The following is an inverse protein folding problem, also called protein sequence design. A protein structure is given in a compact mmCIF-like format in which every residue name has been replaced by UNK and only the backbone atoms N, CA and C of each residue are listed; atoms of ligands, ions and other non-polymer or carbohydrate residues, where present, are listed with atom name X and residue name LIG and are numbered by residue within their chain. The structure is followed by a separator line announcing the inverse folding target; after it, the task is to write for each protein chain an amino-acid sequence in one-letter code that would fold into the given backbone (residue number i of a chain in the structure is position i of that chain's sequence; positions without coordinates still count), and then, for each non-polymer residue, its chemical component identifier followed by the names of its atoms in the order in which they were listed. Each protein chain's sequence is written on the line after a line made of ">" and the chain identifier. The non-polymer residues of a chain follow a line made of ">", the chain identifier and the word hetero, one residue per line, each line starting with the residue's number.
data_IF_905015036241
#
_entry.id   IF_905015036241
#
_cell.length_a   1.000
_cell.length_b   1.000
_cell.length_c   1.000
_cell.angle_alpha   90.00
_cell.angle_beta   90.00
_cell.angle_gamma   90.00
#
_symmetry.space_group_name_H-M   'P 1'
#
loop_
_entity.id
_entity.type
_entity.pdbx_description
1 polymer ?
#
# COMPACT_ATOMS: atom_id res chain seq x y z
N UNK A 1 54.15 14.97 -30.17
CA UNK A 1 55.72 13.96 -30.20
C UNK A 1 55.20 12.36 -29.86
N UNK A 2 55.07 11.68 -31.39
CA UNK A 2 55.77 10.56 -31.66
C UNK A 2 55.82 9.15 -31.51
N UNK A 3 55.04 8.65 -32.68
CA UNK A 3 55.41 8.28 -33.39
C UNK A 3 55.16 6.34 -33.14
N UNK A 4 53.95 5.71 -34.02
CA UNK A 4 54.14 4.85 -34.87
C UNK A 4 55.01 3.82 -34.54
N UNK A 5 54.40 2.60 -35.01
CA UNK A 5 54.78 1.28 -35.95
C UNK A 5 53.62 0.68 -35.82
N UNK A 6 53.22 -0.14 -36.85
CA UNK A 6 53.51 -0.22 -38.50
C UNK A 6 53.92 -1.72 -38.15
N UNK A 7 53.06 -3.01 -38.52
CA UNK A 7 53.51 -3.69 -39.51
C UNK A 7 53.04 -5.55 -38.58
N UNK A 8 52.80 -6.56 -39.37
CA UNK A 8 52.99 -6.84 -40.48
C UNK A 8 52.11 -8.21 -40.57
N UNK A 9 51.30 -8.33 -41.56
CA UNK A 9 51.35 -8.99 -42.69
C UNK A 9 51.28 -11.13 -42.17
N UNK A 10 50.54 -11.58 -42.37
CA UNK A 10 51.13 -12.85 -43.25
C UNK A 10 49.46 -13.62 -43.29
N UNK A 11 49.24 -13.45 -44.23
CA UNK A 11 48.24 -14.45 -45.29
C UNK A 11 49.45 -15.88 -44.82
N UNK A 12 48.12 -16.88 -44.63
CA UNK A 12 48.39 -18.21 -44.71
C UNK A 12 47.14 -18.92 -45.14
N UNK A 13 46.84 -18.81 -46.55
CA UNK A 13 45.52 -19.79 -46.98
C UNK A 13 45.53 -21.46 -47.58
N UNK A 14 45.07 -21.60 -46.34
CA UNK A 14 44.98 -22.98 -46.10
C UNK A 14 43.81 -23.09 -46.99
N UNK A 15 43.93 -23.84 -48.40
CA UNK A 15 42.94 -24.52 -49.22
C UNK A 15 42.52 -25.68 -48.41
N UNK A 16 41.74 -25.95 -47.67
CA UNK A 16 41.09 -27.41 -47.52
C UNK A 16 40.22 -27.58 -48.57
N UNK A 17 40.16 -29.17 -49.56
CA UNK A 17 39.65 -29.77 -50.50
C UNK A 17 37.94 -30.09 -49.91
N UNK A 18 36.86 -29.76 -50.93
CA UNK A 18 35.46 -29.84 -50.84
C UNK A 18 35.53 -31.28 -50.38
N UNK A 19 35.21 -31.97 -49.51
CA UNK A 19 34.46 -33.63 -48.88
C UNK A 19 33.03 -33.30 -49.01
N UNK A 20 32.09 -33.18 -49.92
CA UNK A 20 30.63 -33.56 -50.20
C UNK A 20 30.40 -34.42 -48.88
N UNK A 21 29.83 -34.22 -47.80
CA UNK A 21 29.03 -34.96 -46.75
C UNK A 21 27.77 -34.38 -46.68
N UNK A 22 26.83 -35.03 -47.73
CA UNK A 22 25.92 -34.96 -48.05
C UNK A 22 25.00 -35.04 -46.07
N UNK A 23 25.20 -33.87 -45.30
CA UNK A 23 24.21 -33.60 -44.02
C UNK A 23 22.62 -33.51 -44.71
N UNK A 24 22.34 -35.07 -44.63
CA UNK A 24 20.77 -35.18 -44.38
C UNK A 24 19.90 -33.91 -43.63
N UNK A 25 19.48 -33.60 -43.85
CA UNK A 25 18.59 -32.21 -42.98
C UNK A 25 17.90 -33.31 -42.10
N UNK A 26 18.21 -33.17 -40.80
CA UNK A 26 17.30 -34.00 -39.88
C UNK A 26 16.56 -32.64 -39.66
N UNK A 27 15.23 -32.67 -39.97
CA UNK A 27 14.04 -31.79 -40.04
C UNK A 27 13.64 -32.18 -38.72
N UNK A 28 13.85 -31.22 -37.91
CA UNK A 28 13.60 -31.02 -36.29
C UNK A 28 12.08 -31.11 -35.96
N UNK A 29 11.47 -31.88 -36.16
CA UNK A 29 10.06 -31.19 -36.62
C UNK A 29 9.57 -30.26 -35.19
N UNK A 30 9.23 -28.86 -34.97
CA UNK A 30 8.78 -28.50 -34.63
C UNK A 30 7.42 -28.89 -33.92
N UNK A 31 7.44 -30.06 -33.19
CA UNK A 31 6.55 -30.29 -32.46
C UNK A 31 5.80 -29.22 -31.27
N UNK A 32 5.49 -28.20 -32.37
CA UNK A 32 4.58 -27.37 -31.42
C UNK A 32 3.29 -28.08 -30.26
N UNK A 33 3.92 -28.62 -29.49
CA UNK A 33 2.10 -29.00 -28.48
C UNK A 33 1.71 -28.35 -28.39
N UNK A 34 0.42 -28.11 -28.65
CA UNK A 34 -0.93 -27.32 -28.19
C UNK A 34 -1.30 -27.91 -27.19
N UNK A 35 -1.89 -26.98 -26.02
CA UNK A 35 -2.49 -27.64 -25.31
C UNK A 35 -4.09 -28.23 -25.39
N UNK A 36 -4.57 -29.36 -24.74
CA UNK A 36 -5.68 -29.56 -25.08
C UNK A 36 -6.57 -28.77 -24.28
N UNK A 37 -7.36 -28.96 -24.80
CA UNK A 37 -9.06 -28.07 -24.55
C UNK A 37 -9.14 -29.13 -22.54
N UNK A 38 -8.97 -30.32 -22.50
CA UNK A 38 -9.68 -30.67 -21.56
C UNK A 38 -8.19 -30.71 -20.60
N UNK A 39 -6.96 -30.22 -20.73
CA UNK A 39 -5.89 -29.67 -20.01
C UNK A 39 -6.52 -28.31 -19.21
N UNK A 40 -6.94 -27.30 -20.35
CA UNK A 40 -7.53 -26.20 -19.84
C UNK A 40 -8.54 -26.12 -18.94
N UNK A 41 -9.35 -27.30 -19.06
CA UNK A 41 -10.39 -27.21 -18.23
C UNK A 41 -10.02 -27.60 -16.77
N UNK A 42 -9.15 -28.67 -16.84
CA UNK A 42 -8.60 -28.91 -15.38
C UNK A 42 -7.94 -27.84 -14.68
N UNK A 43 -6.84 -27.07 -15.23
CA UNK A 43 -6.22 -26.25 -15.05
C UNK A 43 -7.21 -25.46 -14.25
N UNK A 44 -7.98 -24.71 -15.46
CA UNK A 44 -9.38 -23.79 -14.67
C UNK A 44 -9.85 -23.90 -13.60
N UNK A 45 -10.29 -25.21 -13.26
CA UNK A 45 -11.26 -25.96 -12.61
C UNK A 45 -9.97 -25.60 -10.94
N UNK A 46 -8.69 -26.06 -11.31
CA UNK A 46 -8.14 -25.96 -10.05
C UNK A 46 -8.09 -24.64 -9.36
N UNK A 47 -7.74 -23.98 -10.46
CA UNK A 47 -7.44 -21.99 -9.83
C UNK A 47 -8.98 -21.71 -9.13
N UNK A 48 -10.21 -22.31 -9.64
CA UNK A 48 -11.54 -22.19 -8.98
C UNK A 48 -11.70 -22.74 -8.02
N UNK A 49 -11.34 -23.52 -7.51
CA UNK A 49 -10.95 -24.38 -5.97
C UNK A 49 -10.43 -22.93 -5.17
N UNK A 50 -9.40 -22.99 -5.25
CA UNK A 50 -7.98 -22.62 -4.94
C UNK A 50 -8.71 -21.12 -4.35
N UNK A 51 -9.50 -19.96 -5.33
CA UNK A 51 -9.82 -18.87 -5.32
C UNK A 51 -11.10 -18.86 -4.25
N UNK A 52 -11.88 -20.43 -4.31
CA UNK A 52 -13.44 -19.94 -3.44
C UNK A 52 -12.77 -20.40 -2.08
N UNK A 53 -11.42 -20.59 -1.77
CA UNK A 53 -10.81 -20.33 -0.08
C UNK A 53 -10.03 -19.32 0.22
N UNK A 54 -9.44 -19.03 -1.41
CA UNK A 54 -8.43 -17.65 -1.12
C UNK A 54 -9.36 -16.28 -0.25
N UNK A 55 -10.19 -16.02 -1.22
CA UNK A 55 -11.17 -15.11 -1.78
C UNK A 55 -11.69 -14.08 -0.28
N UNK A 56 -12.35 -15.22 0.29
CA UNK A 56 -12.72 -14.85 2.11
C UNK A 56 -12.00 -14.51 2.73
N UNK A 57 -10.95 -14.84 2.92
CA UNK A 57 -9.89 -14.60 3.78
C UNK A 57 -8.29 -13.96 3.45
N UNK A 58 -8.77 -13.25 2.32
CA UNK A 58 -8.49 -11.92 1.40
C UNK A 58 -9.11 -10.57 2.06
N UNK A 59 -10.34 -10.26 2.45
CA UNK A 59 -11.34 -9.59 2.59
C UNK A 59 -11.07 -9.04 3.81
N UNK A 60 -11.05 -10.47 4.86
CA UNK A 60 -10.50 -10.19 5.81
C UNK A 60 -9.40 -9.62 6.63
N UNK A 61 -8.57 -9.74 6.01
CA UNK A 61 -7.28 -9.75 5.94
C UNK A 61 -6.90 -8.30 6.14
N UNK A 62 -7.35 -7.25 4.24
CA UNK A 62 -7.71 -6.18 4.31
C UNK A 62 -8.29 -5.61 5.34
N UNK A 63 -9.64 -6.24 5.82
CA UNK A 63 -10.49 -5.41 6.68
C UNK A 63 -9.37 -4.88 8.08
N UNK A 64 -8.99 -5.94 8.63
CA UNK A 64 -7.74 -5.59 9.64
C UNK A 64 -6.87 -4.98 9.46
N UNK A 65 -6.15 -5.06 8.42
CA UNK A 65 -4.96 -3.81 8.20
C UNK A 65 -5.51 -2.35 7.85
N UNK A 66 -6.89 -2.26 7.42
CA UNK A 66 -7.48 -0.92 7.81
C UNK A 66 -8.12 -0.76 9.27
N UNK A 67 -8.21 -1.36 10.07
CA UNK A 67 -8.73 -1.21 11.27
C UNK A 67 -6.94 -0.87 12.01
N UNK A 68 -6.20 -1.26 11.95
CA UNK A 68 -4.90 -1.33 11.85
C UNK A 68 -4.47 -0.05 11.61
N UNK A 69 -4.32 0.59 10.61
CA UNK A 69 -4.43 1.84 10.07
C UNK A 69 -5.18 3.12 10.92
N UNK A 70 -6.59 2.88 10.87
CA UNK A 70 -7.31 3.74 11.59
C UNK A 70 -6.68 3.74 13.35
N UNK A 71 -6.74 3.04 13.97
CA UNK A 71 -6.06 3.15 15.35
C UNK A 71 -4.77 3.67 15.59
N UNK A 72 -3.61 3.64 14.24
CA UNK A 72 -2.84 4.49 14.56
C UNK A 72 -3.08 6.01 14.04
N UNK A 73 -4.01 5.97 12.86
CA UNK A 73 -4.22 7.55 12.74
C UNK A 73 -5.24 8.23 14.00
N UNK A 74 -6.23 7.74 14.84
CA UNK A 74 -6.79 8.29 15.97
C UNK A 74 -5.72 8.23 17.08
N UNK A 75 -4.51 7.71 17.24
CA UNK A 75 -3.05 7.69 18.30
C UNK A 75 -2.80 8.87 17.74
N UNK A 76 -2.19 9.09 16.49
CA UNK A 76 -1.86 10.06 16.00
C UNK A 76 -2.73 11.48 15.99
N UNK A 77 -4.05 11.64 15.97
CA UNK A 77 -4.57 12.70 16.05
C UNK A 77 -4.82 13.37 17.48
N UNK A 78 -4.75 11.95 18.66
CA UNK A 78 -4.87 12.29 19.68
C UNK A 78 -3.85 12.56 20.53
N UNK A 79 -2.62 11.95 20.43
CA UNK A 79 -1.28 12.71 21.08
C UNK A 79 -1.22 14.12 19.83
N UNK A 80 -1.09 14.40 18.67
CA UNK A 80 -1.16 15.63 18.37
C UNK A 80 -2.20 16.76 19.10
N UNK A 81 -2.99 16.58 19.33
CA UNK A 81 -4.87 17.37 20.36
C UNK A 81 -3.69 17.20 22.00
N UNK A 82 -3.34 16.68 22.89
CA UNK A 82 -2.74 16.41 23.47
C UNK A 82 -1.41 17.15 23.67
N UNK A 83 -0.29 17.04 22.79
CA UNK A 83 0.53 18.43 22.57
C UNK A 83 0.01 19.58 22.20
N UNK A 84 -0.85 19.88 21.33
CA UNK A 84 -1.00 21.22 21.48
C UNK A 84 -1.90 21.75 22.33
N UNK A 85 -2.31 20.89 23.06
CA UNK A 85 -2.99 21.71 24.48
C UNK A 85 -1.95 21.87 25.54
N UNK A 86 -0.89 20.94 25.46
CA UNK A 86 0.30 21.07 26.56
C UNK A 86 0.19 22.35 26.60
N UNK A 87 1.30 22.55 24.86
CA UNK A 87 2.11 24.06 25.22
C UNK A 87 1.18 25.23 24.95
N UNK A 88 0.05 24.90 24.14
CA UNK A 88 -0.85 26.19 23.97
C UNK A 88 -1.58 26.72 25.03
N UNK A 89 -1.63 25.62 25.79
CA UNK A 89 -2.60 25.92 27.29
C UNK A 89 -4.22 26.12 27.02
N UNK A 90 -4.80 25.37 25.73
CA UNK A 90 -6.13 25.57 25.23
C UNK A 90 -6.14 24.53 23.95
N UNK A 91 -7.30 24.14 24.07
CA UNK A 91 -7.70 23.36 22.97
C UNK A 91 -7.90 23.65 21.62
N UNK A 92 -7.87 22.45 20.86
CA UNK A 92 -7.74 23.37 19.76
C UNK A 92 -9.22 23.49 19.01
N UNK A 93 -9.89 24.55 18.15
CA UNK A 93 -11.46 24.44 17.87
C UNK A 93 -11.51 23.86 16.74
N UNK A 94 -10.46 23.59 15.74
CA UNK A 94 -10.55 22.68 14.46
C UNK A 94 -9.25 21.69 14.83
N UNK A 95 -9.64 20.45 14.01
CA UNK A 95 -8.26 19.67 13.75
C UNK A 95 -7.28 20.23 12.63
N UNK A 96 -7.63 20.77 12.33
CA UNK A 96 -7.17 22.01 10.97
C UNK A 96 -6.00 22.77 11.73
N UNK A 97 -6.90 23.27 12.90
CA UNK A 97 -5.44 23.90 13.78
C UNK A 97 -4.36 23.25 14.33
N UNK A 98 -4.14 22.01 14.38
CA UNK A 98 -3.08 20.97 14.18
C UNK A 98 -2.18 21.38 13.25
N UNK A 99 -2.86 20.90 12.32
CA UNK A 99 -2.00 21.05 11.10
C UNK A 99 -1.06 22.41 10.70
N UNK A 100 -2.19 23.48 10.91
CA UNK A 100 -1.50 25.16 10.94
C UNK A 100 -0.10 25.30 12.03
N UNK A 101 -0.59 25.07 13.13
CA UNK A 101 0.57 24.83 14.21
C UNK A 101 1.62 23.77 13.91
N UNK A 102 1.65 22.76 13.07
CA UNK A 102 2.56 21.78 12.85
C UNK A 102 3.23 20.88 13.76
N UNK A 103 1.98 20.76 14.22
CA UNK A 103 1.78 19.07 15.14
C UNK A 103 1.42 17.79 14.21
N UNK A 104 0.72 18.02 13.03
CA UNK A 104 0.46 17.12 12.23
C UNK A 104 0.86 17.83 10.70
N UNK A 105 1.38 17.14 10.27
CA UNK A 105 1.67 17.24 8.85
C UNK A 105 0.67 17.66 7.77
N UNK A 106 -0.15 16.84 8.17
CA UNK A 106 -1.21 16.93 6.80
C UNK A 106 -2.80 15.84 7.49
N UNK A 107 -3.58 16.02 7.84
CA UNK A 107 -4.89 15.79 8.13
C UNK A 107 -4.82 14.32 8.00
N UNK A 108 -5.00 12.94 8.17
CA UNK A 108 -5.21 11.91 7.62
C UNK A 108 -6.24 11.18 7.45
N UNK A 109 -6.60 10.52 6.27
CA UNK A 109 -7.69 10.43 5.49
C UNK A 109 -8.44 8.86 6.27
N UNK A 110 -9.72 9.12 6.84
CA UNK A 110 -9.79 7.49 7.66
C UNK A 110 -9.90 6.72 6.57
N UNK A 111 -9.12 5.52 6.64
CA UNK A 111 -9.11 4.18 6.09
C UNK A 111 -10.31 3.33 5.33
N UNK A 112 -11.96 4.23 5.87
CA UNK A 112 -13.05 3.18 6.21
C UNK A 112 -13.84 4.47 5.30
N UNK A 113 -14.19 5.63 5.26
CA UNK A 113 -14.75 6.71 4.41
C UNK A 113 -13.98 7.04 3.23
N UNK A 114 -12.51 7.01 3.07
CA UNK A 114 -11.58 7.53 2.11
C UNK A 114 -11.62 9.15 2.06
N UNK A 115 -12.51 9.54 3.39
CA UNK A 115 -12.25 11.49 3.30
C UNK A 115 -11.20 11.74 4.15
N UNK A 116 -11.16 13.12 4.50
CA UNK A 116 -10.38 13.55 5.52
C UNK A 116 -11.28 14.25 6.01
N UNK A 117 -12.64 14.69 6.00
CA UNK A 117 -13.36 15.71 6.71
C UNK A 117 -14.36 14.82 7.06
N UNK A 118 -14.45 13.59 7.30
CA UNK A 118 -15.11 12.57 8.00
C UNK A 118 -15.02 12.28 9.76
N UNK A 119 -13.93 12.86 10.03
CA UNK A 119 -13.46 12.58 11.74
C UNK A 119 -14.30 13.56 12.53
N UNK A 120 -15.29 12.90 13.53
CA UNK A 120 -16.08 13.05 14.40
C UNK A 120 -15.07 13.80 15.80
N UNK A 121 -15.07 15.26 15.51
CA UNK A 121 -14.37 15.69 16.99
C UNK A 121 -15.62 15.91 18.14
N UNK A 122 -14.82 15.45 19.06
CA UNK A 122 -15.15 15.52 20.69
C UNK A 122 -15.43 16.61 21.51
N UNK A 123 -15.96 17.56 22.29
CA UNK A 123 -15.17 18.39 22.83
C UNK A 123 -14.35 18.33 23.99
N UNK A 124 -13.88 18.75 24.58
CA UNK A 124 -13.30 18.18 25.75
C UNK A 124 -13.84 19.44 26.78
N UNK A 125 -14.86 18.47 27.65
CA UNK A 125 -15.72 19.79 28.87
C UNK A 125 -14.28 19.82 29.70
N UNK A 126 -13.23 20.85 29.14
CA UNK A 126 -12.24 21.04 30.15
C UNK A 126 -12.96 22.04 31.72
N UNK A 127 -12.65 21.13 32.52
CA UNK A 127 -12.73 21.48 34.08
C UNK A 127 -12.12 22.43 34.87
N UNK A 128 -11.48 23.29 34.31
CA UNK A 128 -10.45 24.32 34.75
C UNK A 128 -11.41 25.42 35.28
N UNK A 129 -11.32 25.44 36.78
CA UNK A 129 -11.86 26.45 37.31
C UNK A 129 -13.67 27.55 36.85
N UNK A 130 -14.27 27.61 37.80
CA UNK A 130 -15.18 28.17 38.09
C UNK A 130 -15.61 29.39 37.21
N UNK A 131 -14.70 30.00 37.02
CA UNK A 131 -15.03 31.22 36.48
C UNK A 131 -14.65 32.17 34.90
N UNK A 132 -13.62 30.77 34.45
CA UNK A 132 -13.55 31.10 33.05
C UNK A 132 -14.19 30.07 31.89
N UNK A 133 -15.25 30.49 31.12
CA UNK A 133 -16.54 29.99 30.10
C UNK A 133 -15.43 30.31 28.96
N UNK A 134 -14.78 28.98 29.09
CA UNK A 134 -13.55 28.90 27.68
C UNK A 134 -13.90 27.91 26.75
N UNK A 135 -14.49 28.11 25.88
CA UNK A 135 -15.01 27.73 24.80
C UNK A 135 -14.49 26.36 24.40
N UNK A 136 -15.07 25.71 24.90
CA UNK A 136 -14.41 23.86 25.14
C UNK A 136 -13.82 23.74 23.46
N UNK A 137 -12.59 23.21 23.64
CA UNK A 137 -12.07 22.99 22.22
C UNK A 137 -12.21 21.33 22.06
N UNK A 138 -11.84 21.07 21.08
CA UNK A 138 -11.45 19.92 20.70
C UNK A 138 -10.54 19.10 21.67
N UNK A 139 -11.27 17.62 22.06
CA UNK A 139 -10.47 16.97 23.55
C UNK A 139 -10.59 15.53 22.75
N UNK A 140 -11.12 14.99 22.14
CA UNK A 140 -10.85 13.41 21.04
C UNK A 140 -11.40 13.52 19.85
N UNK A 141 -10.88 12.43 19.28
CA UNK A 141 -11.39 12.41 18.05
C UNK A 141 -12.16 10.76 17.62
N UNK A 142 -12.97 10.72 16.92
CA UNK A 142 -13.51 9.43 16.37
C UNK A 142 -13.83 9.63 14.63
N UNK A 143 -13.68 8.06 14.05
CA UNK A 143 -14.09 7.79 12.62
C UNK A 143 -15.18 8.05 12.71
N UNK A 144 -15.98 8.62 11.18
CA UNK A 144 -16.92 8.63 11.07
C UNK A 144 -18.04 7.90 10.19
N UNK A 145 -17.25 6.85 10.01
CA UNK A 145 -17.77 5.42 9.59
C UNK A 145 -18.32 4.51 10.86
N UNK A 146 -19.76 4.23 10.35
CA UNK A 146 -20.86 3.27 11.39
C UNK A 146 -20.63 1.92 11.23
N UNK A 147 -19.71 1.48 10.38
CA UNK A 147 -19.40 0.33 9.75
C UNK A 147 -19.17 -0.64 11.14
N UNK A 148 -19.33 -1.93 11.20
CA UNK A 148 -18.79 -2.87 12.28
C UNK A 148 -17.58 -3.15 11.86
N UNK A 149 -16.94 -3.57 13.35
CA UNK A 149 -15.12 -3.85 13.27
C UNK A 149 -15.46 -5.16 13.01
N UNK A 150 -13.93 -5.80 13.09
CA UNK A 150 -14.21 -7.25 13.24
C UNK A 150 -14.48 -7.98 15.25
N UNK A 151 -14.49 -7.10 16.26
CA UNK A 151 -14.52 -6.88 17.25
C UNK A 151 -16.43 -6.49 17.70
N UNK A 152 -16.93 -6.32 16.33
CA UNK A 152 -18.23 -6.40 16.69
C UNK A 152 -18.67 -4.84 17.14
N UNK A 153 -17.49 -3.66 17.46
CA UNK A 153 -18.14 -2.50 17.85
C UNK A 153 -18.23 -1.32 16.27
N UNK A 154 -19.02 -0.62 16.56
CA UNK A 154 -18.67 0.47 15.38
C UNK A 154 -17.20 1.49 15.58
N UNK A 155 -16.78 1.83 14.19
CA UNK A 155 -15.64 2.58 14.42
C UNK A 155 -16.27 4.02 14.84
N UNK A 156 -17.13 4.56 14.90
CA UNK A 156 -17.39 5.97 15.30
C UNK A 156 -17.43 5.69 16.70
N UNK A 157 -17.02 4.61 17.52
CA UNK A 157 -16.93 4.57 19.24
C UNK A 157 -15.58 4.46 19.52
N UNK A 158 -14.71 4.41 18.29
CA UNK A 158 -12.90 3.88 18.75
C UNK A 158 -12.26 5.32 18.94
#
# INVERSE_FOLDING_TARGET
>A
MVAKLLNSQRFLACRFPLLGRHLRGREGGNEQSGFTLIELMIVMAIIAVLAAIAAPSYVASVKHAREAVLKEDLHTMRSAIDSYTYDKQKAPQTLEDLVQAGYLKVLPKDPFTQRTDTWLASQSESYTSIDETQSGGIGDVHSGSQQLSTEGTTYNTW
#
